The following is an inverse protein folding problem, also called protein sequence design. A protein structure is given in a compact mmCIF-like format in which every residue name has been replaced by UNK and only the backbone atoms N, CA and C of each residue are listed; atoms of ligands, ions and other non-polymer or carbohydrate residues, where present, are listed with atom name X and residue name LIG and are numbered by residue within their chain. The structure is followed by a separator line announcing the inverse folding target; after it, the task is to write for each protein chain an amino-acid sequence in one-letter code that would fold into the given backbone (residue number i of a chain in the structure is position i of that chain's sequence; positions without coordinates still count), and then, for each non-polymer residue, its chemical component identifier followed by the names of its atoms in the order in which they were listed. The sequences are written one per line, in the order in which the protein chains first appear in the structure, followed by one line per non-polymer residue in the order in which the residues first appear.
data_IF_911033955485
#
_entry.id   IF_911033955485
#
_cell.length_a   1.000
_cell.length_b   1.000
_cell.length_c   1.000
_cell.angle_alpha   90.00
_cell.angle_beta   90.00
_cell.angle_gamma   90.00
#
_symmetry.space_group_name_H-M   'P 1'
#
loop_
_entity.id
_entity.type
_entity.pdbx_description
1 polymer ?
#
# COMPACT_ATOMS: atom_id res chain seq x y z
N UNK A 1 25.50 -35.68 -6.29
CA UNK A 1 25.12 -34.38 -5.84
C UNK A 1 23.74 -34.03 -5.31
N UNK A 2 23.23 -33.55 -4.10
CA UNK A 2 22.05 -34.08 -3.30
C UNK A 2 21.71 -32.08 -3.46
N UNK A 3 20.41 -32.14 -4.68
CA UNK A 3 19.95 -30.32 -4.45
C UNK A 3 18.89 -30.60 -3.36
N UNK A 4 18.90 -29.82 -2.02
CA UNK A 4 18.28 -29.59 -1.22
C UNK A 4 17.27 -28.39 -1.27
N UNK A 5 16.30 -28.44 -1.73
CA UNK A 5 15.05 -27.44 -2.28
C UNK A 5 14.86 -27.24 -0.78
N UNK A 6 14.87 -25.73 -0.74
CA UNK A 6 14.28 -24.74 0.57
C UNK A 6 13.10 -24.10 0.06
N UNK A 7 11.79 -24.74 0.80
CA UNK A 7 11.00 -24.60 0.31
C UNK A 7 10.82 -22.98 1.49
N UNK A 8 10.20 -22.15 1.25
CA UNK A 8 10.06 -21.26 2.49
C UNK A 8 8.86 -21.39 2.54
N UNK A 9 8.50 -21.62 4.06
CA UNK A 9 6.96 -21.73 4.41
C UNK A 9 6.80 -20.32 4.41
N UNK A 10 5.38 -19.80 3.90
CA UNK A 10 4.63 -18.68 4.00
C UNK A 10 3.29 -18.70 5.02
N UNK A 11 3.94 -18.54 6.09
CA UNK A 11 3.66 -18.44 7.13
C UNK A 11 2.22 -17.35 7.11
N UNK A 12 1.59 -17.91 6.73
CA UNK A 12 0.08 -17.61 6.82
C UNK A 12 -0.87 -16.85 7.85
N UNK A 13 -0.79 -15.84 8.76
CA UNK A 13 -1.39 -15.94 9.65
C UNK A 13 -2.78 -15.19 9.33
N UNK A 14 -4.01 -16.27 10.02
CA UNK A 14 -5.37 -15.72 10.16
C UNK A 14 -5.61 -15.29 11.89
N UNK A 15 -5.83 -13.77 11.87
CA UNK A 15 -6.48 -13.43 13.26
C UNK A 15 -7.58 -12.42 12.68
N UNK A 16 -9.05 -13.12 13.19
CA UNK A 16 -10.11 -13.02 12.87
C UNK A 16 -10.39 -11.50 12.25
N UNK A 17 -10.52 -11.50 10.70
CA UNK A 17 -10.91 -9.89 9.94
C UNK A 17 -10.18 -9.04 9.25
N UNK A 18 -8.51 -9.75 9.59
CA UNK A 18 -7.22 -8.75 8.69
C UNK A 18 -6.88 -10.19 8.57
N UNK A 19 -6.87 -10.22 6.65
CA UNK A 19 -5.82 -11.05 6.26
C UNK A 19 -4.78 -10.62 5.28
N UNK A 20 -3.21 -11.21 5.69
CA UNK A 20 -2.11 -10.64 5.34
C UNK A 20 -1.00 -11.54 4.88
N UNK A 21 -0.02 -11.28 4.18
CA UNK A 21 1.30 -12.09 4.50
C UNK A 21 2.31 -11.49 4.08
N UNK A 22 3.49 -12.04 4.53
CA UNK A 22 4.94 -10.82 4.28
C UNK A 22 5.36 -11.76 2.89
N UNK A 23 6.39 -10.88 2.60
CA UNK A 23 7.10 -10.69 1.29
C UNK A 23 6.38 -10.49 0.12
N UNK A 24 6.67 -10.25 -1.09
CA UNK A 24 6.31 -9.87 -2.41
C UNK A 24 5.97 -11.33 -3.14
N UNK A 25 5.73 -12.34 -2.88
CA UNK A 25 4.68 -13.58 -3.40
C UNK A 25 3.45 -12.53 -4.25
N UNK A 26 3.21 -12.13 -5.86
CA UNK A 26 2.43 -11.61 -6.66
C UNK A 26 0.94 -12.11 -5.89
N UNK A 27 0.43 -11.06 -5.54
CA UNK A 27 -1.62 -10.60 -5.22
C UNK A 27 -1.68 -10.68 -6.14
N UNK A 28 -3.11 -11.88 -6.78
CA UNK A 28 -3.84 -11.65 -7.74
C UNK A 28 -5.14 -10.29 -7.33
N UNK A 29 -5.35 -9.51 -8.27
CA UNK A 29 -6.48 -8.60 -8.20
C UNK A 29 -7.97 -9.17 -7.29
N UNK A 30 -7.88 -7.93 -6.72
CA UNK A 30 -9.13 -7.89 -6.01
C UNK A 30 -10.32 -7.17 -5.85
N UNK A 31 -10.52 -6.58 -7.24
CA UNK A 31 -11.74 -6.01 -8.05
C UNK A 31 -10.60 -4.56 -7.61
N UNK A 32 -9.17 -4.20 -7.70
CA UNK A 32 -8.79 -2.60 -7.56
C UNK A 32 -8.64 -2.19 -9.17
N UNK A 33 -8.99 -0.82 -8.88
CA UNK A 33 -8.23 -0.19 -10.45
C UNK A 33 -7.62 -0.73 -11.26
N UNK A 34 -7.62 -1.13 -12.44
CA UNK A 34 -6.61 -1.29 -13.84
C UNK A 34 -5.42 -0.81 -13.61
N UNK A 35 -4.33 -0.98 -13.22
CA UNK A 35 -3.18 -0.87 -13.03
C UNK A 35 -2.54 -1.11 -11.84
N UNK A 36 -3.50 -1.16 -10.75
CA UNK A 36 -3.11 -1.32 -9.10
C UNK A 36 -2.15 -2.21 -8.61
N UNK A 37 -2.30 -2.96 -9.79
CA UNK A 37 -1.17 -4.60 -9.39
C UNK A 37 -0.02 -4.36 -9.64
N UNK A 38 0.38 -3.39 -10.63
CA UNK A 38 1.70 -2.95 -11.12
C UNK A 38 2.27 -2.33 -9.60
N UNK A 39 1.71 -1.48 -9.22
CA UNK A 39 1.96 -0.72 -7.17
C UNK A 39 1.84 -1.60 -6.22
N UNK A 40 1.16 -2.42 -6.64
CA UNK A 40 0.66 -3.67 -5.06
C UNK A 40 2.16 -4.61 -5.23
N UNK A 41 1.32 -5.24 -6.54
CA UNK A 41 3.07 -6.16 -6.45
C UNK A 41 4.18 -5.69 -6.82
N UNK A 42 4.71 -5.05 -6.34
CA UNK A 42 6.03 -4.12 -6.28
C UNK A 42 6.87 -4.87 -5.76
N UNK A 43 8.36 -5.31 -6.72
CA UNK A 43 9.59 -6.31 -5.92
C UNK A 43 9.92 -6.06 -4.24
N UNK A 44 9.91 -4.88 -4.30
CA UNK A 44 10.22 -4.51 -2.89
C UNK A 44 9.39 -4.07 -1.90
N UNK A 45 8.15 -5.01 -2.02
CA UNK A 45 7.11 -5.09 -1.28
C UNK A 45 7.93 -6.08 -0.37
N UNK A 46 7.24 -6.00 1.04
CA UNK A 46 8.10 -7.04 2.46
C UNK A 46 6.40 -7.69 3.02
N UNK A 47 5.73 -6.62 2.82
CA UNK A 47 4.39 -7.54 3.32
C UNK A 47 3.07 -6.44 2.97
N UNK A 48 2.08 -7.56 2.87
CA UNK A 48 0.51 -7.06 2.95
C UNK A 48 -0.01 -7.48 3.79
N UNK A 49 -1.48 -6.47 3.68
CA UNK A 49 -2.71 -6.60 4.62
C UNK A 49 -4.11 -6.17 4.14
N UNK A 50 -5.14 -6.36 4.08
CA UNK A 50 -6.38 -6.17 4.36
C UNK A 50 -7.03 -5.72 5.38
N UNK A 51 -7.77 -4.75 5.30
CA UNK A 51 -8.51 -4.10 6.49
C UNK A 51 -8.91 -2.83 6.27
N UNK A 52 -10.18 -2.25 7.60
CA UNK A 52 -10.23 -2.27 8.61
C UNK A 52 -11.21 -3.11 9.28
N UNK A 53 -11.12 -3.63 10.82
CA UNK A 53 -11.52 -4.81 11.30
C UNK A 53 -13.04 -4.71 11.38
N UNK A 54 -13.96 -4.14 10.66
CA UNK A 54 -14.97 -3.91 10.29
C UNK A 54 -16.02 -3.84 8.63
N UNK A 55 -15.19 -4.93 7.87
CA UNK A 55 -15.53 -5.09 6.96
C UNK A 55 -14.69 -5.66 5.22
N UNK A 56 -13.82 -5.45 5.63
CA UNK A 56 -12.31 -5.15 4.42
C UNK A 56 -12.29 -4.94 3.27
N UNK A 57 -11.40 -5.01 2.03
CA UNK A 57 -11.69 -4.54 1.04
C UNK A 57 -10.95 -3.33 0.54
N UNK A 58 -9.99 -2.76 1.89
CA UNK A 58 -9.00 -1.91 1.97
C UNK A 58 -7.63 -2.61 2.33
N UNK A 59 -6.84 -2.74 1.05
CA UNK A 59 -5.37 -3.68 0.99
C UNK A 59 -4.16 -2.24 0.72
N UNK A 60 -3.56 -2.77 1.41
CA UNK A 60 -2.02 -2.32 1.73
C UNK A 60 -1.50 -2.85 1.15
N UNK A 61 0.15 -2.48 0.77
CA UNK A 61 1.36 -3.38 0.18
C UNK A 61 2.37 -1.89 1.20
N UNK A 62 2.79 -2.65 1.56
CA UNK A 62 3.89 -2.48 2.70
C UNK A 62 5.94 -2.75 2.18
N UNK A 63 6.81 -1.47 1.78
CA UNK A 63 7.73 -1.75 1.00
C UNK A 63 8.52 -0.90 1.58
N UNK A 64 9.75 -1.46 0.85
CA UNK A 64 11.07 -1.13 0.88
C UNK A 64 11.90 -0.47 -0.31
N UNK A 65 12.74 0.34 -0.52
CA UNK A 65 13.46 1.24 -1.58
C UNK A 65 14.10 1.79 -1.48
N UNK A 66 14.38 2.62 -3.17
CA UNK A 66 14.81 3.54 -2.97
C UNK A 66 14.05 4.96 -3.84
N UNK A 67 14.75 6.22 -4.05
CA UNK A 67 14.03 6.95 -4.62
C UNK A 67 13.88 6.70 -6.13
N UNK A 68 14.56 6.15 -6.68
CA UNK A 68 14.54 5.36 -8.72
C UNK A 68 13.18 4.65 -8.23
N UNK A 69 13.44 3.67 -7.31
CA UNK A 69 12.40 2.60 -7.42
C UNK A 69 10.75 3.56 -7.16
N UNK A 70 10.68 4.24 -6.51
CA UNK A 70 9.65 4.69 -5.94
C UNK A 70 9.26 6.35 -6.76
N UNK A 71 9.98 6.45 -7.41
CA UNK A 71 9.90 7.22 -9.03
C UNK A 71 8.96 6.70 -9.98
N UNK A 72 9.71 5.36 -10.20
CA UNK A 72 8.91 4.47 -10.69
C UNK A 72 7.48 3.80 -10.65
N UNK A 73 6.97 3.62 -9.50
CA UNK A 73 5.95 3.56 -8.56
C UNK A 73 5.19 4.61 -8.79
N UNK A 74 5.72 5.74 -8.72
CA UNK A 74 4.81 6.99 -8.59
C UNK A 74 4.25 7.38 -10.06
N UNK A 75 5.31 6.92 -10.93
CA UNK A 75 4.61 7.13 -12.46
C UNK A 75 3.52 5.53 -12.83
N UNK A 76 3.78 4.50 -12.04
CA UNK A 76 2.68 3.43 -12.28
C UNK A 76 1.17 3.84 -11.56
N UNK A 77 1.85 4.58 -10.12
CA UNK A 77 0.40 4.85 -9.07
C UNK A 77 -0.84 6.23 -10.79
N UNK A 78 0.41 6.81 -11.22
CA UNK A 78 -0.06 8.12 -12.46
C UNK A 78 -0.70 7.36 -13.34
N UNK A 79 -0.30 6.64 -13.87
CA UNK A 79 -1.54 5.75 -14.72
C UNK A 79 -2.83 4.62 -14.57
N UNK A 80 -2.46 4.58 -13.12
CA UNK A 80 -3.46 3.71 -12.75
C UNK A 80 -5.10 4.39 -12.80
N UNK A 81 -6.38 3.53 -13.26
CA UNK A 81 -7.08 3.90 -13.62
C UNK A 81 -8.37 4.74 -11.99
N UNK A 82 -7.37 5.11 -11.25
CA UNK A 82 -8.43 5.79 -10.13
C UNK A 82 -8.50 7.39 -9.95
N UNK A 83 -9.88 7.84 -9.85
CA UNK A 83 -10.13 9.08 -10.05
C UNK A 83 -9.58 9.98 -8.93
N UNK A 84 -9.76 9.20 -7.92
CA UNK A 84 -9.11 9.63 -6.60
C UNK A 84 -7.83 9.28 -6.21
N UNK A 85 -6.63 9.83 -6.09
CA UNK A 85 -5.33 9.81 -5.91
C UNK A 85 -4.52 10.53 -5.49
N UNK A 86 -3.96 10.39 -3.94
CA UNK A 86 -2.92 11.56 -3.52
C UNK A 86 -1.81 10.61 -2.82
N UNK A 87 -0.76 11.15 -2.83
CA UNK A 87 0.55 10.85 -2.00
C UNK A 87 0.71 11.73 -0.97
N UNK A 88 0.79 11.33 0.25
CA UNK A 88 1.37 11.78 1.41
C UNK A 88 2.81 11.43 1.97
N UNK A 89 3.32 12.87 2.13
CA UNK A 89 4.82 12.51 2.50
C UNK A 89 4.61 12.73 4.01
N UNK A 90 5.80 12.00 5.02
CA UNK A 90 5.79 11.85 5.97
C UNK A 90 7.61 12.02 6.38
N UNK A 91 8.09 12.82 7.75
CA UNK A 91 9.22 12.59 8.28
C UNK A 91 9.15 11.06 9.29
N UNK A 92 10.61 10.22 9.18
CA UNK A 92 11.00 9.78 10.01
C UNK A 92 10.86 7.82 9.04
N UNK A 93 10.85 7.45 9.47
CA UNK A 93 10.73 5.97 9.24
C UNK A 93 9.42 5.49 9.23
N UNK A 94 9.18 5.08 8.09
CA UNK A 94 7.54 3.79 8.53
C UNK A 94 7.60 2.63 9.62
N UNK A 95 6.34 2.19 9.84
CA UNK A 95 6.52 1.34 10.49
C UNK A 95 5.28 0.22 9.76
N UNK A 96 6.26 -1.13 9.54
CA UNK A 96 4.70 -1.69 9.09
C UNK A 96 3.67 -2.35 10.03
N UNK A 97 2.66 -2.53 10.21
CA UNK A 97 0.95 -2.92 11.07
C UNK A 97 1.85 -4.35 11.01
N UNK A 98 2.11 -5.13 9.78
CA UNK A 98 1.75 -6.89 9.42
C UNK A 98 2.69 -7.32 10.59
N UNK A 99 4.40 -6.56 9.95
CA UNK A 99 5.48 -7.15 10.96
C UNK A 99 5.69 -6.70 11.91
N UNK A 100 4.85 -5.96 12.82
CA UNK A 100 5.34 -5.89 14.06
C UNK A 100 3.67 -5.31 14.53
N UNK A 101 2.49 -5.93 14.58
CA UNK A 101 1.47 -5.89 15.42
C UNK A 101 1.72 -5.57 16.71
N UNK A 102 2.37 -6.41 17.14
CA UNK A 102 2.37 -6.71 18.88
C UNK A 102 3.01 -4.89 19.21
N UNK A 103 4.03 -4.18 18.43
CA UNK A 103 4.66 -3.47 18.79
C UNK A 103 6.19 -4.15 19.59
N UNK A 104 6.43 -4.82 19.56
CA UNK A 104 7.67 -5.58 19.92
C UNK A 104 8.89 -4.85 19.55
N UNK A 105 9.45 -4.87 20.42
CA UNK A 105 11.37 -3.43 20.43
C UNK A 105 12.32 -4.35 19.84
N UNK A 106 11.94 -5.67 19.54
CA UNK A 106 12.58 -6.99 19.00
C UNK A 106 12.81 -6.47 17.68
N UNK A 107 11.25 -6.35 16.70
CA UNK A 107 11.19 -6.30 15.66
C UNK A 107 10.88 -5.30 14.48
N UNK A 108 11.50 -4.13 15.80
CA UNK A 108 11.39 -2.52 14.70
C UNK A 108 12.02 -2.43 13.77
N UNK A 109 13.21 -3.20 13.79
CA UNK A 109 14.09 -2.66 12.29
C UNK A 109 13.72 -3.66 11.24
N UNK A 110 12.79 -4.75 11.84
CA UNK A 110 12.76 -5.73 10.74
C UNK A 110 10.98 -5.38 9.94
N UNK A 111 10.62 -4.04 11.06
CA UNK A 111 9.54 -3.40 10.34
C UNK A 111 9.14 -2.59 9.65
N UNK A 112 10.66 -1.63 9.71
CA UNK A 112 11.06 -0.61 8.58
C UNK A 112 10.54 -0.98 7.71
N UNK A 113 9.53 0.51 7.02
CA UNK A 113 9.16 0.87 5.46
C UNK A 113 9.59 2.16 4.93
N UNK A 114 9.57 2.22 3.61
CA UNK A 114 10.20 3.51 3.29
C UNK A 114 8.47 3.75 2.44
N UNK A 115 7.58 3.45 2.21
CA UNK A 115 6.47 3.68 1.68
C UNK A 115 5.34 2.47 2.29
N UNK A 116 3.86 3.32 2.10
CA UNK A 116 3.19 1.85 2.09
C UNK A 116 1.75 2.31 0.96
N UNK A 117 1.16 1.66 -0.26
CA UNK A 117 0.06 2.09 -1.26
C UNK A 117 -1.06 1.51 -0.39
N UNK A 118 -1.91 2.15 -0.38
CA UNK A 118 -3.66 1.29 -0.06
C UNK A 118 -4.43 1.75 -0.89
N UNK A 119 -5.17 0.78 -1.37
CA UNK A 119 -6.01 0.49 -2.61
C UNK A 119 -7.18 -0.40 -2.01
N UNK A 120 -9.06 0.29 -2.48
CA UNK A 120 -9.36 -0.42 -2.12
C UNK A 120 -10.19 -1.25 -3.23
N UNK A 121 -10.79 -2.40 -2.84
CA UNK A 121 -11.92 -2.59 -3.61
C UNK A 121 -12.94 -2.48 -3.86
N UNK A 122 -13.72 -2.03 -5.45
CA UNK A 122 -14.61 -1.08 -5.51
C UNK A 122 -15.91 -1.67 -5.14
N UNK A 123 -16.09 -2.56 -5.19
CA UNK A 123 -17.37 -3.33 -4.42
C UNK A 123 -17.76 -3.32 -2.97
N UNK A 124 -16.34 -3.78 -2.48
CA UNK A 124 -16.23 -3.30 -0.99
C UNK A 124 -16.36 -1.63 -0.59
N UNK A 125 -16.25 -1.16 -1.12
CA UNK A 125 -16.31 0.40 -0.77
C UNK A 125 -17.44 0.72 -1.11
N UNK A 126 -18.43 0.54 -2.14
CA UNK A 126 -19.50 0.63 -2.75
C UNK A 126 -20.29 0.08 -1.38
N UNK A 127 -20.37 -0.63 -0.90
CA UNK A 127 -21.30 -1.40 -0.01
C UNK A 127 -20.82 -0.84 1.33
N UNK A 128 -19.85 -0.53 1.88
CA UNK A 128 -19.96 0.28 2.98
C UNK A 128 -20.29 1.73 3.12
N UNK A 129 -20.14 2.33 2.01
CA UNK A 129 -20.76 3.63 1.72
C UNK A 129 -21.89 4.10 1.39
N UNK A 130 -22.97 2.33 1.44
CA UNK A 130 -24.49 2.88 1.40
C UNK A 130 -25.17 3.58 0.13
N UNK A 131 -26.51 3.14 0.00
CA UNK A 131 -27.00 3.26 -1.21
C UNK A 131 -26.90 5.11 -1.13
N UNK A 132 -26.68 5.86 -1.91
CA UNK A 132 -26.87 7.18 -2.32
C UNK A 132 -28.63 7.66 -2.91
N UNK A 133 -29.17 8.51 -1.75
CA UNK A 133 -30.34 9.36 -2.62
C UNK A 133 -29.91 10.03 -2.73
N UNK A 134 -29.24 11.01 -2.32
CA UNK A 134 -29.14 12.08 -3.02
C UNK A 134 -27.52 12.89 -3.02
N UNK A 135 -26.18 12.17 -3.84
CA UNK A 135 -25.10 12.26 -3.87
C UNK A 135 -24.64 12.94 -5.74
N UNK A 136 -24.10 14.22 -5.94
CA UNK A 136 -24.17 14.54 -6.91
C UNK A 136 -22.50 13.86 -7.65
N UNK A 137 -22.99 13.60 -9.13
CA UNK A 137 -22.13 12.42 -9.60
C UNK A 137 -20.56 12.65 -9.86
N UNK A 138 -20.31 14.16 -9.77
CA UNK A 138 -18.93 14.71 -9.71
C UNK A 138 -18.07 14.67 -8.59
N UNK A 139 -18.18 14.24 -7.80
CA UNK A 139 -17.46 14.56 -6.47
C UNK A 139 -16.54 13.30 -6.95
N UNK A 140 -15.10 13.54 -6.51
CA UNK A 140 -14.02 12.69 -6.16
C UNK A 140 -14.13 11.92 -4.98
N UNK A 141 -14.73 12.61 -3.99
CA UNK A 141 -15.42 11.76 -2.73
C UNK A 141 -15.83 10.33 -2.87
N UNK A 142 -16.45 10.35 -4.15
CA UNK A 142 -17.49 9.53 -4.51
C UNK A 142 -16.55 8.58 -5.13
N UNK A 143 -15.45 8.38 -4.89
CA UNK A 143 -14.65 7.39 -5.93
C UNK A 143 -13.67 6.75 -4.33
N UNK A 144 -13.53 5.29 -4.38
CA UNK A 144 -12.42 5.24 -3.50
C UNK A 144 -11.12 5.76 -3.49
N UNK A 145 -10.87 6.24 -2.22
CA UNK A 145 -9.24 6.61 -2.36
C UNK A 145 -8.54 5.72 -2.72
N UNK A 146 -7.22 6.02 -3.45
CA UNK A 146 -5.88 4.91 -3.76
C UNK A 146 -4.84 6.46 -3.11
N UNK A 147 -4.03 5.99 -2.23
CA UNK A 147 -2.83 6.73 -1.27
C UNK A 147 -1.44 6.30 -1.34
N UNK A 148 -0.45 6.66 -1.65
CA UNK A 148 1.21 6.46 -1.04
C UNK A 148 1.21 7.71 0.04
N UNK A 149 1.70 7.21 1.10
CA UNK A 149 2.30 7.34 2.06
C UNK A 149 3.56 6.95 2.16
N UNK A 150 4.66 7.99 2.16
CA UNK A 150 5.95 8.32 2.23
C UNK A 150 7.05 8.16 2.68
N UNK A 151 7.92 7.71 3.69
CA UNK A 151 8.41 8.35 4.63
C UNK A 151 9.65 8.15 4.48
N UNK A 152 10.29 9.76 4.79
CA UNK A 152 11.62 10.33 4.13
C UNK A 152 12.77 10.04 5.39
N UNK A 153 12.75 9.25 6.52
CA UNK A 153 13.59 9.02 7.28
C UNK A 153 14.69 7.29 6.86
N UNK A 154 13.91 6.77 6.07
CA UNK A 154 14.59 5.68 5.37
C UNK A 154 15.71 5.80 4.45
N UNK A 155 15.27 4.78 3.43
CA UNK A 155 16.28 4.79 2.26
C UNK A 155 15.84 5.65 1.06
N UNK A 156 14.78 6.20 1.77
CA UNK A 156 13.78 7.69 0.76
C UNK A 156 14.67 8.92 0.40
N UNK A 157 15.24 9.11 -0.19
CA UNK A 157 15.59 10.99 -0.45
C UNK A 157 14.48 11.49 -1.28
N UNK A 158 13.77 12.01 -0.58
CA UNK A 158 13.09 12.59 -0.80
C UNK A 158 12.92 13.76 -2.41
N UNK A 159 14.42 14.47 -2.36
CA UNK A 159 14.46 15.29 -3.34
C UNK A 159 15.17 14.97 -4.92
N UNK A 160 14.97 13.13 -4.67
CA UNK A 160 15.44 12.64 -5.55
C UNK A 160 14.47 11.87 -6.36
N UNK A 161 13.34 12.24 -5.60
CA UNK A 161 12.29 11.28 -6.13
C UNK A 161 11.64 12.42 -7.30
N UNK A 162 11.46 11.76 -8.62
CA UNK A 162 10.21 12.45 -9.85
C UNK A 162 8.61 12.27 -9.34
N UNK A 163 8.07 12.93 -8.84
CA UNK A 163 6.58 12.87 -9.06
C UNK A 163 5.89 13.75 -10.09
N UNK A 164 5.15 12.88 -10.76
CA UNK A 164 3.97 13.06 -11.49
C UNK A 164 3.17 14.26 -11.77
N UNK A 165 3.38 15.61 -12.14
CA UNK A 165 2.79 16.39 -12.28
C UNK A 165 1.48 17.05 -11.90
N UNK A 166 0.74 15.33 -12.30
CA UNK A 166 -0.66 15.07 -12.49
C UNK A 166 -1.21 14.91 -10.73
N UNK A 167 0.03 13.95 -10.13
CA UNK A 167 -0.58 13.47 -8.61
C UNK A 167 -0.67 14.50 -7.48
N UNK A 168 -1.58 14.84 -6.45
CA UNK A 168 -1.43 15.71 -5.80
C UNK A 168 -0.99 15.23 -4.70
N UNK A 169 0.21 16.25 -4.25
CA UNK A 169 1.06 16.01 -3.06
C UNK A 169 0.60 16.41 -1.77
N UNK A 170 0.44 15.68 -0.78
CA UNK A 170 0.48 16.52 0.63
C UNK A 170 1.24 16.20 1.58
N UNK A 171 2.16 17.44 1.57
CA UNK A 171 3.58 17.45 3.08
C UNK A 171 3.03 17.55 4.12
N UNK A 172 3.68 16.14 4.98
CA UNK A 172 3.35 16.11 6.80
C UNK A 172 4.72 16.55 7.05
N UNK A 173 5.61 16.54 6.45
CA UNK A 173 6.95 16.79 7.18
C UNK A 173 6.86 18.18 7.95
N UNK A 174 6.70 18.33 9.39
CA UNK A 174 6.65 19.28 10.40
C UNK A 174 8.48 19.56 10.45
#
# INVERSE_FOLDING_TARGET
MAACALTASSDSHCSADIGGSTGNEAVSNKDWPTGAETVFNFQGRIAFWEGPPLGGGQWHAECRGNAKQLSEILAAFDRMDAKNKRIVVHNGVGQSFWLNPSHDPAKVDAAKIDWSFMVWSKPHWERLIGPKKTRDKNDAALEPLSQIDIYTGGSVTWSDVTVPKSLTVVDRRK
#
